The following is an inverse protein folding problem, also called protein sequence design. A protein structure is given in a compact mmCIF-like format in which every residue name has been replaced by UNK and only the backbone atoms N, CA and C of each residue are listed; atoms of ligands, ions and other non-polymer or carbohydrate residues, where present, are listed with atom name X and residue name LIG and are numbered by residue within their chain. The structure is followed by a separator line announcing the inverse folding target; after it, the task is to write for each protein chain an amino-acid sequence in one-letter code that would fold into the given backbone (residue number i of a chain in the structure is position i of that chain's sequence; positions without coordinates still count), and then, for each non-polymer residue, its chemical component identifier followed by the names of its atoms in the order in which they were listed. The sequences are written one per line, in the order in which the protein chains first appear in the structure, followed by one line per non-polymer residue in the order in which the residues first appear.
data_IF_156120705584
#
_entry.id   IF_156120705584
#
_cell.length_a   1.000
_cell.length_b   1.000
_cell.length_c   1.000
_cell.angle_alpha   90.00
_cell.angle_beta   90.00
_cell.angle_gamma   90.00
#
_symmetry.space_group_name_H-M   'P 1'
#
loop_
_entity.id
_entity.type
_entity.pdbx_description
1 polymer ?
#
# COMPACT_ATOMS: atom_id res chain seq x y z
N UNK A 1 -30.64 -36.24 -37.45
CA UNK A 1 -30.68 -35.34 -35.94
C UNK A 1 -29.45 -35.60 -35.28
N UNK A 2 -28.52 -34.61 -35.35
CA UNK A 2 -27.79 -34.90 -33.65
C UNK A 2 -28.46 -34.40 -32.87
N UNK A 3 -27.89 -34.69 -31.39
CA UNK A 3 -28.32 -34.07 -30.06
C UNK A 3 -27.65 -32.35 -29.97
N UNK A 4 -28.44 -31.65 -29.14
CA UNK A 4 -28.18 -30.64 -28.95
C UNK A 4 -27.73 -30.22 -27.63
N UNK A 5 -26.53 -30.08 -27.27
CA UNK A 5 -25.81 -29.56 -26.00
C UNK A 5 -26.19 -28.97 -25.98
N UNK A 6 -27.08 -28.58 -24.43
CA UNK A 6 -27.56 -27.09 -23.71
C UNK A 6 -26.95 -26.76 -22.56
N UNK A 7 -25.77 -26.21 -22.77
CA UNK A 7 -24.93 -26.38 -21.46
C UNK A 7 -25.38 -24.44 -20.52
N UNK A 8 -26.43 -24.63 -20.17
CA UNK A 8 -27.04 -23.62 -19.05
C UNK A 8 -25.61 -23.01 -18.39
N UNK A 9 -25.23 -21.77 -18.76
CA UNK A 9 -24.74 -21.15 -17.69
C UNK A 9 -25.06 -20.30 -16.60
N UNK A 10 -24.66 -21.12 -15.32
CA UNK A 10 -25.37 -20.20 -13.47
C UNK A 10 -24.91 -19.29 -13.58
N UNK A 11 -25.30 -17.83 -13.74
CA UNK A 11 -25.11 -16.67 -13.55
C UNK A 11 -25.36 -17.01 -11.78
N UNK A 12 -24.21 -16.88 -10.85
CA UNK A 12 -24.13 -16.47 -9.74
C UNK A 12 -24.31 -15.28 -9.16
N UNK A 13 -25.62 -14.69 -8.85
CA UNK A 13 -25.70 -13.32 -8.44
C UNK A 13 -25.19 -13.34 -7.25
N UNK A 14 -24.25 -12.61 -6.58
CA UNK A 14 -23.90 -12.28 -5.21
C UNK A 14 -24.56 -11.71 -4.98
N UNK A 15 -25.61 -11.83 -4.19
CA UNK A 15 -25.85 -10.39 -3.34
C UNK A 15 -25.04 -10.11 -2.48
N UNK A 16 -25.31 -8.46 -2.12
CA UNK A 16 -24.99 -7.83 -0.85
C UNK A 16 -25.76 -8.19 0.15
N UNK A 17 -25.30 -8.77 0.96
CA UNK A 17 -25.16 -8.09 2.45
C UNK A 17 -24.70 -9.20 3.76
N UNK A 18 -23.77 -8.56 4.01
CA UNK A 18 -22.96 -9.32 5.54
C UNK A 18 -22.31 -7.78 5.87
N UNK A 19 -23.46 -7.50 6.71
CA UNK A 19 -23.40 -5.93 7.36
C UNK A 19 -22.64 -7.02 9.05
N UNK A 20 -21.68 -6.33 8.92
CA UNK A 20 -20.93 -6.29 10.48
C UNK A 20 -21.17 -5.16 10.98
N UNK A 21 -21.49 -4.67 12.51
CA UNK A 21 -21.65 -3.85 12.83
C UNK A 21 -21.08 -2.72 13.46
N UNK A 22 -21.52 -1.82 12.86
CA UNK A 22 -20.30 -0.90 12.44
C UNK A 22 -19.59 0.19 13.96
N UNK A 23 -18.95 -0.14 14.62
CA UNK A 23 -18.57 0.69 15.84
C UNK A 23 -17.91 2.16 15.53
N UNK A 24 -19.25 2.98 15.48
CA UNK A 24 -18.62 4.14 14.78
C UNK A 24 -17.82 5.55 16.01
N UNK A 25 -16.64 5.07 15.80
CA UNK A 25 -15.38 6.12 16.31
C UNK A 25 -15.43 7.51 15.97
N UNK A 26 -16.21 7.91 15.21
CA UNK A 26 -16.37 9.37 15.19
C UNK A 26 -16.05 10.50 16.11
N UNK A 27 -16.14 9.80 17.51
CA UNK A 27 -16.37 10.77 18.39
C UNK A 27 -15.15 10.19 19.45
N UNK A 28 -13.83 9.22 19.07
CA UNK A 28 -12.53 9.20 19.60
C UNK A 28 -11.53 10.62 19.73
N UNK A 29 -11.99 11.46 20.88
CA UNK A 29 -11.22 12.42 21.53
C UNK A 29 -9.39 11.80 21.68
N UNK A 30 -8.31 11.97 20.71
CA UNK A 30 -7.07 11.84 20.95
C UNK A 30 -6.24 12.35 21.99
N UNK A 31 -6.93 12.77 23.00
CA UNK A 31 -5.95 13.17 24.36
C UNK A 31 -6.87 14.03 25.07
N UNK A 32 -6.60 14.21 26.27
CA UNK A 32 -5.65 14.11 27.60
C UNK A 32 -6.02 13.48 29.01
N UNK A 33 -5.44 13.07 29.29
CA UNK A 33 -5.57 12.38 30.81
C UNK A 33 -7.42 12.52 31.48
N UNK A 34 -7.45 11.07 32.24
CA UNK A 34 -7.91 11.01 33.59
C UNK A 34 -7.69 9.81 34.03
N UNK A 35 -7.64 9.97 35.66
CA UNK A 35 -7.30 8.17 36.47
C UNK A 35 -7.85 7.46 36.63
N UNK A 36 -7.70 6.32 36.29
CA UNK A 36 -8.50 5.48 36.61
C UNK A 36 -8.78 4.82 38.07
N UNK A 37 -9.70 4.66 38.54
CA UNK A 37 -10.42 3.81 40.24
C UNK A 37 -9.83 2.52 40.25
N UNK A 38 -9.54 2.27 40.95
CA UNK A 38 -9.56 0.28 40.62
C UNK A 38 -10.27 -0.73 41.57
N UNK A 39 -11.04 -1.30 40.63
CA UNK A 39 -11.64 -2.16 41.49
C UNK A 39 -11.60 -3.68 40.54
N UNK A 40 -10.80 -4.00 41.47
CA UNK A 40 -10.62 -6.26 41.59
C UNK A 40 -11.98 -6.93 41.10
N UNK A 41 -11.76 -8.04 40.27
CA UNK A 41 -12.31 -9.15 39.79
C UNK A 41 -11.56 -10.07 39.47
N UNK A 42 -11.77 -11.13 40.41
CA UNK A 42 -10.65 -12.41 40.12
C UNK A 42 -12.12 -13.39 39.16
N UNK A 43 -11.15 -14.18 38.37
CA UNK A 43 -11.24 -15.15 38.01
C UNK A 43 -10.47 -15.96 37.48
N UNK A 44 -10.79 -17.39 37.56
CA UNK A 44 -10.36 -18.84 37.60
C UNK A 44 -9.86 -18.91 35.57
N UNK A 45 -8.69 -19.52 35.54
CA UNK A 45 -7.69 -19.96 34.55
C UNK A 45 -8.03 -21.76 34.24
N UNK A 46 -8.48 -21.67 33.29
CA UNK A 46 -9.01 -23.47 32.83
C UNK A 46 -7.74 -23.46 31.80
N UNK A 47 -6.68 -24.48 32.01
CA UNK A 47 -5.49 -25.03 30.98
C UNK A 47 -6.44 -26.13 29.66
N UNK A 48 -5.89 -25.44 28.93
CA UNK A 48 -5.93 -26.39 27.49
C UNK A 48 -4.73 -26.90 26.96
N UNK A 49 -4.74 -28.51 27.14
CA UNK A 49 -3.67 -28.51 26.15
C UNK A 49 -3.35 -28.68 24.47
N UNK A 50 -2.04 -28.55 24.55
CA UNK A 50 -1.82 -28.05 22.58
C UNK A 50 -1.60 -29.77 22.12
N UNK A 51 -1.83 -30.12 20.86
CA UNK A 51 -1.57 -31.10 20.31
C UNK A 51 -0.57 -30.75 19.12
N UNK A 52 0.56 -31.50 18.92
CA UNK A 52 1.52 -30.71 18.15
C UNK A 52 1.20 -31.59 16.42
N UNK A 53 0.95 -30.56 15.34
CA UNK A 53 0.82 -31.33 14.13
C UNK A 53 2.14 -30.69 13.11
N UNK A 54 2.96 -31.32 12.81
CA UNK A 54 3.45 -31.39 11.48
C UNK A 54 3.37 -30.99 10.29
N UNK A 55 4.44 -29.80 9.71
CA UNK A 55 4.01 -29.34 8.25
C UNK A 55 5.09 -30.48 7.23
N UNK A 56 4.12 -30.55 6.14
CA UNK A 56 4.89 -30.82 4.89
C UNK A 56 5.91 -30.25 4.12
N UNK A 57 7.11 -30.56 3.82
CA UNK A 57 7.80 -29.81 2.87
C UNK A 57 7.25 -30.26 1.73
N UNK A 58 7.47 -28.88 0.86
CA UNK A 58 7.30 -28.96 -0.62
C UNK A 58 8.27 -28.50 -1.50
N UNK A 59 9.19 -28.94 -2.21
CA UNK A 59 10.30 -28.81 -2.59
C UNK A 59 10.01 -28.75 -4.32
N UNK A 60 10.07 -27.79 -4.97
CA UNK A 60 9.52 -26.80 -5.93
C UNK A 60 10.76 -26.38 -6.77
N UNK A 61 11.64 -27.26 -7.68
CA UNK A 61 12.43 -27.04 -8.90
C UNK A 61 12.10 -26.52 -9.52
N UNK A 62 12.95 -25.19 -9.54
CA UNK A 62 13.01 -24.24 -11.30
C UNK A 62 13.95 -24.52 -11.80
N UNK A 63 13.57 -24.81 -13.58
CA UNK A 63 14.77 -25.34 -14.48
C UNK A 63 14.62 -23.57 -14.82
N UNK A 64 16.42 -23.39 -14.71
CA UNK A 64 16.41 -22.35 -15.55
C UNK A 64 17.28 -23.01 -17.06
N UNK A 65 16.61 -22.25 -18.46
CA UNK A 65 17.06 -22.41 -19.39
C UNK A 65 17.75 -21.40 -19.66
N UNK A 66 19.18 -21.28 -19.92
CA UNK A 66 19.92 -19.91 -20.75
C UNK A 66 19.62 -20.02 -22.14
N UNK A 67 19.36 -18.97 -22.84
CA UNK A 67 19.65 -18.81 -23.89
C UNK A 67 19.89 -17.51 -24.17
N UNK A 68 21.32 -16.81 -25.07
CA UNK A 68 22.14 -15.91 -24.94
C UNK A 68 22.04 -15.32 -26.44
N UNK A 69 20.81 -15.05 -27.07
CA UNK A 69 21.37 -14.27 -28.28
C UNK A 69 20.20 -13.36 -28.22
N UNK A 70 20.59 -11.88 -28.12
CA UNK A 70 20.50 -10.34 -28.61
C UNK A 70 20.55 -9.31 -28.62
N UNK A 71 21.67 -8.65 -29.13
CA UNK A 71 21.16 -7.22 -29.35
C UNK A 71 22.46 -6.54 -29.71
N UNK A 72 22.41 -5.79 -31.27
CA UNK A 72 23.13 -4.56 -31.87
C UNK A 72 22.34 -3.58 -31.78
N UNK A 73 22.84 -2.85 -31.08
CA UNK A 73 22.89 -1.53 -31.81
C UNK A 73 21.31 -0.45 -32.24
N UNK A 74 21.17 0.72 -31.90
CA UNK A 74 20.44 2.18 -32.12
C UNK A 74 21.11 2.99 -31.48
N UNK A 75 21.94 3.73 -32.47
CA UNK A 75 22.38 5.15 -31.75
C UNK A 75 21.73 6.23 -32.14
N UNK A 76 20.52 6.87 -31.46
CA UNK A 76 19.90 8.46 -31.74
C UNK A 76 20.61 9.64 -31.70
N UNK A 77 20.54 10.21 -32.69
CA UNK A 77 21.48 11.57 -32.59
C UNK A 77 20.83 12.71 -30.41
N UNK A 78 21.75 12.74 -30.14
CA UNK A 78 21.30 13.44 -29.29
C UNK A 78 21.08 15.72 -30.04
N UNK A 79 20.11 15.99 -29.87
CA UNK A 79 19.41 17.44 -30.07
C UNK A 79 19.35 17.83 -28.77
N UNK A 80 20.13 19.23 -28.96
CA UNK A 80 20.34 19.95 -27.73
C UNK A 80 19.46 21.23 -27.62
N UNK A 81 18.52 21.10 -26.70
CA UNK A 81 17.60 22.02 -27.06
C UNK A 81 17.20 22.45 -25.49
N UNK A 82 17.77 23.78 -25.16
CA UNK A 82 16.92 24.62 -24.10
C UNK A 82 16.93 24.05 -22.45
N UNK A 83 18.39 24.30 -22.20
CA UNK A 83 18.58 24.05 -20.66
C UNK A 83 17.83 25.51 -19.88
N UNK A 84 17.08 26.26 -19.85
CA UNK A 84 17.23 27.81 -19.44
C UNK A 84 15.55 27.61 -18.54
N UNK A 85 14.45 26.69 -19.48
CA UNK A 85 13.29 26.97 -19.14
C UNK A 85 12.65 25.53 -17.97
N UNK A 86 13.75 24.84 -17.86
CA UNK A 86 13.43 23.55 -17.08
C UNK A 86 13.74 23.82 -15.68
N UNK A 87 15.16 24.14 -15.40
CA UNK A 87 15.59 25.30 -14.10
C UNK A 87 14.80 25.84 -13.95
N UNK A 88 13.96 27.06 -14.58
CA UNK A 88 12.94 27.74 -13.75
C UNK A 88 11.57 27.11 -13.41
N UNK A 89 11.17 26.17 -13.99
CA UNK A 89 10.16 25.28 -13.78
C UNK A 89 10.42 24.56 -11.94
N UNK A 90 11.81 23.67 -12.70
CA UNK A 90 12.45 23.43 -10.70
C UNK A 90 12.24 23.98 -9.74
N UNK A 91 12.75 25.33 -9.91
CA UNK A 91 12.81 26.21 -8.42
C UNK A 91 11.46 26.54 -7.75
N UNK A 92 10.06 26.74 -8.99
CA UNK A 92 8.88 27.10 -8.78
C UNK A 92 8.38 25.80 -7.92
N UNK A 93 8.76 24.78 -8.35
CA UNK A 93 8.28 23.27 -7.93
C UNK A 93 8.73 23.08 -5.95
N UNK A 94 9.70 23.25 -6.10
CA UNK A 94 10.46 23.37 -4.87
C UNK A 94 10.11 24.49 -3.80
N UNK A 95 9.07 25.43 -4.35
CA UNK A 95 8.37 26.63 -3.75
C UNK A 95 6.97 25.89 -3.19
N UNK A 96 6.54 25.32 -4.11
CA UNK A 96 5.05 24.91 -3.96
C UNK A 96 4.78 23.51 -3.45
N UNK A 97 5.95 22.67 -3.44
CA UNK A 97 6.31 21.65 -2.42
C UNK A 97 5.96 21.57 -0.96
N UNK A 98 6.96 23.24 -1.01
CA UNK A 98 7.02 23.76 0.79
C UNK A 98 5.61 23.93 1.83
N UNK A 99 4.71 23.79 1.09
CA UNK A 99 3.67 24.43 1.82
C UNK A 99 2.36 23.31 1.63
N UNK A 100 2.62 22.02 1.08
CA UNK A 100 2.16 20.95 2.26
C UNK A 100 1.96 20.69 3.05
N UNK A 101 1.39 21.28 3.79
CA UNK A 101 1.12 20.41 5.08
C UNK A 101 0.74 19.18 5.42
N UNK A 102 1.12 18.22 5.81
CA UNK A 102 1.03 16.60 5.80
C UNK A 102 0.27 16.62 6.44
N UNK A 103 -0.65 15.67 6.40
CA UNK A 103 -2.07 15.81 8.15
C UNK A 103 -1.01 15.51 9.11
N UNK A 104 -1.39 15.59 10.15
CA UNK A 104 -1.26 15.56 11.32
C UNK A 104 -0.53 14.46 11.54
N UNK A 105 0.69 14.34 11.94
CA UNK A 105 1.43 12.77 12.44
C UNK A 105 2.31 12.54 10.99
N UNK A 106 2.02 13.07 9.72
CA UNK A 106 2.99 12.95 8.98
C UNK A 106 4.64 13.73 8.71
N UNK A 107 5.73 13.45 8.93
CA UNK A 107 7.02 13.98 8.46
C UNK A 107 7.53 13.31 7.41
N UNK A 108 7.82 14.64 6.38
CA UNK A 108 8.49 14.11 5.33
C UNK A 108 10.18 13.86 5.46
N UNK A 109 9.78 12.48 6.00
CA UNK A 109 11.18 12.07 6.79
C UNK A 109 11.72 11.58 5.28
N UNK A 110 13.15 11.75 4.74
CA UNK A 110 13.99 10.81 3.84
C UNK A 110 13.83 9.85 4.24
N UNK A 111 13.60 8.53 3.15
CA UNK A 111 13.66 7.41 3.60
C UNK A 111 15.03 7.07 4.05
N UNK A 112 15.16 6.13 4.81
CA UNK A 112 16.54 5.63 5.39
C UNK A 112 17.40 4.26 4.36
N UNK A 113 17.87 4.11 4.90
CA UNK A 113 18.58 3.17 3.85
C UNK A 113 17.99 1.74 4.50
N UNK A 114 17.31 0.98 3.62
CA UNK A 114 16.43 0.06 4.02
C UNK A 114 17.44 -1.48 4.74
N UNK A 115 16.71 -1.88 6.21
CA UNK A 115 18.17 -2.57 6.34
C UNK A 115 16.91 -4.02 6.66
N UNK A 116 17.01 -5.19 5.95
CA UNK A 116 16.35 -6.54 5.89
C UNK A 116 16.31 -6.71 7.11
N UNK A 117 16.77 -6.79 8.20
CA UNK A 117 16.46 -7.42 9.64
C UNK A 117 15.56 -6.47 10.65
N UNK A 118 16.14 -5.00 10.57
CA UNK A 118 14.67 -4.15 11.23
C UNK A 118 13.57 -4.31 10.32
N UNK A 119 13.30 -4.69 9.12
CA UNK A 119 12.29 -4.88 8.57
C UNK A 119 11.87 -6.13 8.68
N UNK A 120 12.46 -7.11 8.92
CA UNK A 120 11.82 -8.31 9.29
C UNK A 120 10.97 -8.01 10.51
N UNK A 121 12.09 -7.59 11.55
CA UNK A 121 11.34 -7.13 13.20
C UNK A 121 10.31 -6.63 13.41
N UNK A 122 10.53 -5.14 12.02
CA UNK A 122 8.87 -4.61 12.58
C UNK A 122 7.62 -4.85 12.26
N UNK A 123 7.93 -5.84 10.58
CA UNK A 123 7.12 -6.69 10.42
C UNK A 123 6.27 -7.81 11.14
N UNK A 124 7.45 -7.92 11.81
CA UNK A 124 6.51 -9.02 12.92
C UNK A 124 5.78 -8.31 14.01
N UNK A 125 6.40 -7.60 14.42
CA UNK A 125 5.94 -6.31 15.33
C UNK A 125 4.19 -6.01 15.26
N UNK A 126 4.37 -5.44 13.64
CA UNK A 126 2.78 -4.72 13.01
C UNK A 126 2.18 -5.94 13.23
N UNK A 127 2.53 -7.17 12.72
CA UNK A 127 1.59 -8.34 12.45
C UNK A 127 1.31 -8.81 14.04
N UNK A 128 2.25 -9.04 15.06
CA UNK A 128 1.73 -9.03 16.13
C UNK A 128 0.63 -8.17 17.19
N UNK A 129 1.09 -6.87 16.81
CA UNK A 129 0.19 -5.64 17.72
C UNK A 129 -1.32 -5.81 16.98
N UNK A 130 -1.27 -5.55 15.33
CA UNK A 130 -2.70 -6.33 14.55
C UNK A 130 -3.54 -7.39 15.22
N UNK A 131 -3.19 -8.40 15.34
CA UNK A 131 -3.60 -9.79 15.58
C UNK A 131 -4.19 -9.36 16.96
N UNK A 132 -2.96 -8.91 17.67
CA UNK A 132 -3.87 -8.51 18.87
C UNK A 132 -5.15 -8.24 19.55
N UNK A 133 -5.14 -6.82 19.02
CA UNK A 133 -5.79 -5.91 18.54
C UNK A 133 -7.23 -6.70 17.92
N UNK A 134 -7.31 -7.46 16.82
CA UNK A 134 -8.22 -8.08 16.43
C UNK A 134 -9.12 -8.99 16.41
N UNK A 135 -8.11 -9.81 17.73
CA UNK A 135 -8.63 -11.18 18.54
C UNK A 135 -9.03 -10.41 20.24
N UNK A 136 -8.97 -9.17 20.42
CA UNK A 136 -9.12 -8.30 21.41
C UNK A 136 -8.39 -9.20 22.57
N UNK A 137 -6.93 -9.73 22.66
CA UNK A 137 -6.33 -10.34 23.47
C UNK A 137 -5.11 -9.78 23.88
N UNK A 138 -4.50 -10.16 24.70
CA UNK A 138 -3.17 -9.43 25.41
C UNK A 138 -2.10 -9.80 25.00
N UNK A 139 -0.89 -9.06 24.91
CA UNK A 139 0.26 -9.83 24.67
C UNK A 139 0.75 -10.55 26.19
N UNK A 140 0.69 -11.76 25.47
CA UNK A 140 1.76 -12.39 26.84
C UNK A 140 3.16 -13.07 26.49
N UNK A 141 3.73 -12.84 27.84
CA UNK A 141 4.97 -13.13 27.65
C UNK A 141 5.32 -14.83 27.41
N UNK A 142 4.61 -15.61 26.83
CA UNK A 142 4.70 -17.33 26.80
C UNK A 142 6.21 -17.53 26.36
N UNK A 143 6.79 -18.93 25.92
CA UNK A 143 7.40 -18.66 25.66
C UNK A 143 7.77 -18.10 23.77
N UNK A 144 6.51 -18.81 23.34
CA UNK A 144 6.79 -18.14 21.87
C UNK A 144 6.37 -16.80 21.83
N UNK A 145 6.85 -15.82 22.95
CA UNK A 145 6.92 -14.39 23.14
C UNK A 145 7.98 -13.65 23.34
N UNK A 146 9.19 -14.34 23.53
CA UNK A 146 10.39 -13.95 23.78
C UNK A 146 11.33 -13.39 22.38
N UNK A 147 10.70 -14.11 21.04
CA UNK A 147 10.82 -13.93 19.62
C UNK A 147 9.80 -12.74 19.13
N UNK A 148 8.94 -12.23 20.22
CA UNK A 148 8.27 -10.78 20.11
C UNK A 148 9.22 -9.67 20.93
N UNK A 149 9.72 -10.01 22.17
CA UNK A 149 9.87 -8.93 22.80
C UNK A 149 11.46 -8.29 21.84
N UNK A 150 11.97 -8.84 21.35
CA UNK A 150 13.45 -8.53 20.61
C UNK A 150 12.76 -8.19 19.61
N UNK A 151 11.69 -8.19 18.88
CA UNK A 151 11.35 -7.95 17.57
C UNK A 151 10.55 -6.29 18.24
N UNK A 152 10.58 -6.21 19.27
CA UNK A 152 10.10 -4.81 19.86
C UNK A 152 10.46 -3.66 20.48
N UNK A 153 12.10 -4.17 20.45
CA UNK A 153 12.95 -3.14 20.94
C UNK A 153 12.91 -2.51 22.28
N UNK A 154 11.80 -3.20 22.94
CA UNK A 154 11.27 -2.74 24.34
C UNK A 154 10.29 -1.42 24.27
N UNK A 155 9.78 -1.62 23.04
CA UNK A 155 9.43 0.17 22.54
C UNK A 155 7.80 -0.21 23.55
N UNK A 156 7.45 -1.39 23.42
CA UNK A 156 6.03 -2.41 23.79
C UNK A 156 5.89 -2.87 25.16
N UNK A 157 6.97 -2.43 26.06
CA UNK A 157 7.34 -3.24 27.14
C UNK A 157 5.73 -2.83 28.33
N UNK A 158 5.43 -2.11 28.20
CA UNK A 158 4.02 -1.49 28.63
C UNK A 158 2.93 -2.01 28.66
N UNK A 159 2.86 -2.83 27.59
CA UNK A 159 1.72 -3.45 27.30
C UNK A 159 1.99 -4.87 27.51
N UNK A 160 2.55 -5.25 28.20
CA UNK A 160 3.18 -6.53 28.40
C UNK A 160 2.88 -6.44 30.24
N UNK A 161 3.12 -5.32 31.00
CA UNK A 161 2.77 -4.60 32.43
C UNK A 161 1.62 -4.24 32.34
N UNK A 162 0.36 -3.84 32.09
CA UNK A 162 -0.77 -3.46 32.55
C UNK A 162 -1.59 -4.68 32.34
N UNK A 163 -2.45 -4.91 33.36
CA UNK A 163 -3.64 -6.30 33.55
C UNK A 163 -4.66 -6.36 33.16
N UNK A 164 -4.84 -4.93 32.51
CA UNK A 164 -6.41 -4.85 31.81
C UNK A 164 -5.97 -4.63 30.47
N UNK A 165 -6.77 -5.21 29.59
CA UNK A 165 -7.21 -5.03 28.20
C UNK A 165 -7.20 -3.96 27.53
N UNK A 166 -6.87 -3.19 26.83
CA UNK A 166 -6.87 -1.65 26.67
C UNK A 166 -6.62 -2.28 24.94
N UNK A 167 -8.25 -2.27 24.29
CA UNK A 167 -7.71 -2.21 22.52
C UNK A 167 -7.40 -0.75 22.12
N UNK A 168 -7.55 0.27 22.66
CA UNK A 168 -7.24 1.40 22.60
C UNK A 168 -5.72 1.88 22.23
N UNK A 169 -5.19 1.16 23.37
CA UNK A 169 -3.65 1.20 23.29
C UNK A 169 -3.49 0.45 22.49
N UNK A 170 -3.48 -0.56 22.23
CA UNK A 170 -3.40 -1.90 21.09
C UNK A 170 -3.13 -1.27 19.63
N UNK A 171 -4.37 -0.31 19.22
CA UNK A 171 -4.85 -0.16 18.41
C UNK A 171 -3.94 1.19 17.94
N UNK A 172 -3.52 1.99 18.99
CA UNK A 172 -2.27 3.51 18.61
C UNK A 172 -0.69 2.29 18.26
N UNK A 173 -0.90 1.68 19.07
CA UNK A 173 0.52 0.85 19.20
C UNK A 173 0.87 0.49 17.69
N UNK A 174 -0.42 -0.29 17.28
CA UNK A 174 -0.39 -1.19 15.71
C UNK A 174 0.02 -0.19 14.59
N UNK A 175 -0.36 1.25 14.68
CA UNK A 175 -0.52 2.15 13.80
C UNK A 175 0.98 2.90 13.88
N UNK A 176 1.46 2.74 15.21
CA UNK A 176 3.02 3.51 15.58
C UNK A 176 4.13 2.47 14.68
N UNK A 177 4.10 1.36 15.20
CA UNK A 177 4.75 0.02 14.47
C UNK A 177 4.96 0.25 12.93
N UNK A 178 3.36 0.56 12.83
CA UNK A 178 3.19 0.65 11.04
C UNK A 178 3.79 2.09 10.39
N UNK A 179 4.20 2.47 11.12
CA UNK A 179 4.90 4.25 10.88
C UNK A 179 5.95 3.65 10.88
N UNK A 180 6.69 2.91 11.95
CA UNK A 180 8.04 2.46 11.96
C UNK A 180 7.95 1.68 11.19
N UNK A 181 7.76 0.68 10.28
CA UNK A 181 8.01 -0.36 9.11
C UNK A 181 7.89 0.66 7.90
N UNK A 182 7.00 1.66 8.11
CA UNK A 182 7.45 2.67 6.64
C UNK A 182 8.57 3.35 6.82
N UNK A 183 9.36 4.06 7.73
CA UNK A 183 10.74 4.34 7.67
C UNK A 183 11.52 3.24 6.82
N UNK A 184 10.81 1.96 6.93
CA UNK A 184 12.50 1.20 6.56
C UNK A 184 11.87 0.27 5.26
N UNK A 185 10.91 0.49 4.53
CA UNK A 185 10.26 -0.14 3.27
C UNK A 185 11.67 -0.65 2.25
N UNK A 186 11.27 -1.89 2.03
CA UNK A 186 12.14 -2.20 0.80
C UNK A 186 12.37 -1.10 -0.21
N UNK A 187 13.11 -0.78 -0.72
CA UNK A 187 12.91 -0.44 -2.38
C UNK A 187 11.66 -1.06 -3.11
N UNK A 188 10.98 0.16 -3.81
CA UNK A 188 9.81 -0.25 -4.42
C UNK A 188 10.19 -1.06 -5.95
N UNK A 189 9.77 -2.08 -6.69
CA UNK A 189 9.76 -2.32 -8.14
C UNK A 189 10.11 -1.82 -8.97
N UNK A 190 11.08 -1.12 -10.03
CA UNK A 190 11.13 -0.34 -10.85
C UNK A 190 9.96 -0.92 -12.28
N UNK A 191 9.55 -0.32 -12.62
CA UNK A 191 8.69 -0.81 -13.94
C UNK A 191 10.11 -0.95 -15.16
N UNK A 192 9.88 -2.08 -16.40
CA UNK A 192 10.10 -1.53 -16.99
C UNK A 192 10.69 -0.07 -18.01
N UNK A 193 9.70 0.54 -17.52
CA UNK A 193 9.71 1.81 -18.65
C UNK A 193 10.07 2.94 -18.09
N UNK A 194 10.26 2.77 -16.31
CA UNK A 194 10.30 3.76 -15.67
C UNK A 194 11.74 4.98 -15.85
N UNK A 195 12.96 4.35 -16.47
CA UNK A 195 13.73 5.17 -17.15
C UNK A 195 13.38 6.41 -18.14
N UNK A 196 12.40 6.51 -18.60
CA UNK A 196 11.47 6.49 -20.03
C UNK A 196 10.60 7.62 -19.45
N UNK A 197 10.16 7.74 -18.05
CA UNK A 197 9.27 9.05 -18.10
C UNK A 197 9.86 10.03 -17.45
N UNK A 198 9.17 11.05 -17.53
CA UNK A 198 9.41 12.31 -16.39
C UNK A 198 7.87 13.34 -16.40
N UNK A 199 8.04 13.59 -14.86
CA UNK A 199 7.36 14.38 -14.28
C UNK A 199 7.12 15.47 -15.42
N UNK A 200 6.17 16.34 -15.37
CA UNK A 200 5.26 17.80 -16.46
C UNK A 200 4.39 18.26 -16.14
N UNK A 201 3.99 19.43 -16.20
CA UNK A 201 2.47 20.05 -16.69
C UNK A 201 1.93 19.08 -16.61
N UNK A 202 0.82 18.73 -16.16
CA UNK A 202 -0.73 17.92 -17.32
C UNK A 202 -1.37 19.18 -18.36
N UNK A 203 -2.08 17.90 -19.04
CA UNK A 203 -2.40 18.69 -20.40
C UNK A 203 -3.48 19.27 -19.14
N UNK A 204 -4.18 18.46 -18.26
CA UNK A 204 -5.57 19.00 -18.15
C UNK A 204 -5.29 19.97 -17.04
N UNK A 205 -6.09 21.35 -17.13
CA UNK A 205 -5.99 22.71 -16.79
C UNK A 205 -6.38 22.36 -15.30
N UNK A 206 -5.37 23.08 -14.45
CA UNK A 206 -5.30 22.86 -13.34
C UNK A 206 -5.28 21.55 -12.51
N UNK A 207 -5.16 20.76 -12.76
CA UNK A 207 -4.54 19.41 -12.18
C UNK A 207 -3.26 19.50 -11.52
N UNK A 208 -2.13 20.21 -12.09
CA UNK A 208 -0.95 20.57 -11.72
C UNK A 208 0.35 19.61 -12.96
N UNK A 209 0.83 18.73 -12.14
CA UNK A 209 1.36 17.71 -12.52
C UNK A 209 1.08 16.71 -13.19
N UNK A 210 1.67 16.10 -14.29
CA UNK A 210 1.50 14.92 -14.88
C UNK A 210 2.58 14.01 -15.45
N UNK A 211 2.47 12.27 -15.73
CA UNK A 211 3.27 11.57 -15.62
C UNK A 211 3.63 11.47 -17.32
N UNK A 212 4.73 11.72 -18.03
CA UNK A 212 4.34 11.48 -19.47
C UNK A 212 5.74 10.84 -19.86
N UNK A 213 5.44 10.02 -20.92
CA UNK A 213 7.04 9.17 -21.71
C UNK A 213 7.73 9.79 -22.41
N UNK A 214 8.60 9.50 -22.43
CA UNK A 214 10.01 10.53 -23.19
C UNK A 214 10.46 9.60 -24.89
N UNK A 215 9.70 8.30 -24.47
CA UNK A 215 9.83 7.17 -25.83
C UNK A 215 8.60 6.65 -25.58
N UNK A 216 8.55 5.25 -26.82
CA UNK A 216 8.08 4.34 -27.06
C UNK A 216 7.66 3.85 -26.25
N UNK A 217 6.30 3.49 -25.60
CA UNK A 217 6.10 2.07 -24.48
C UNK A 217 5.26 1.41 -25.13
N UNK A 218 5.31 -0.54 -25.48
CA UNK A 218 4.53 -0.94 -26.64
C UNK A 218 3.34 -1.28 -25.52
N UNK A 219 1.68 -1.82 -25.68
CA UNK A 219 0.85 -2.72 -25.40
C UNK A 219 1.47 -3.59 -24.20
N UNK A 220 0.46 -3.56 -22.57
CA UNK A 220 1.02 -4.42 -21.91
C UNK A 220 1.91 -4.41 -21.54
N UNK A 221 2.99 -3.39 -22.20
CA UNK A 221 4.54 -3.25 -20.94
C UNK A 221 3.93 -2.64 -19.42
N UNK A 222 4.62 -2.92 -18.46
CA UNK A 222 4.73 -2.73 -17.16
C UNK A 222 5.45 -1.40 -17.48
N UNK A 223 4.20 -0.18 -16.87
CA UNK A 223 5.32 1.20 -16.93
C UNK A 223 6.24 1.78 -16.29
N UNK A 224 5.57 1.49 -14.56
CA UNK A 224 5.85 1.80 -13.10
C UNK A 224 4.99 0.96 -12.06
N UNK A 225 5.49 1.41 -10.69
CA UNK A 225 4.65 0.85 -10.19
C UNK A 225 4.36 1.66 -9.37
N UNK A 226 2.61 1.76 -8.57
CA UNK A 226 1.97 2.34 -7.56
C UNK A 226 2.42 1.62 -6.13
N UNK A 227 3.59 2.36 -5.65
CA UNK A 227 4.00 1.81 -4.41
C UNK A 227 4.32 3.12 -3.39
N UNK A 228 4.65 3.00 -2.18
CA UNK A 228 3.86 3.54 -0.70
C UNK A 228 4.08 3.54 0.32
N UNK A 229 3.46 4.21 1.37
CA UNK A 229 3.51 3.84 3.12
C UNK A 229 2.37 2.64 3.00
N UNK A 230 2.80 1.56 3.77
CA UNK A 230 1.75 0.73 3.91
C UNK A 230 0.73 1.06 5.49
N UNK A 231 -0.51 0.79 4.86
CA UNK A 231 -1.47 1.21 6.02
C UNK A 231 -2.64 -0.23 5.67
N UNK A 232 -3.10 -0.39 7.03
CA UNK A 232 -4.21 -1.53 7.47
C UNK A 232 -5.32 -0.61 7.37
N UNK A 233 -6.58 -1.51 7.40
CA UNK A 233 -7.65 -0.58 7.24
C UNK A 233 -7.71 0.33 8.16
N UNK A 234 -7.71 0.24 10.04
CA UNK A 234 -7.68 1.01 10.75
C UNK A 234 -6.70 2.13 10.68
N UNK A 235 -5.28 1.44 10.08
CA UNK A 235 -5.03 3.09 10.09
C UNK A 235 -4.71 4.40 9.13
N UNK A 236 -5.66 3.60 7.67
CA UNK A 236 -5.77 4.75 6.66
C UNK A 236 -6.77 5.65 7.14
N UNK A 237 -7.71 5.36 8.05
CA UNK A 237 -8.99 6.16 9.08
C UNK A 237 -8.30 7.46 9.48
N UNK A 238 -7.33 7.36 9.84
CA UNK A 238 -6.64 8.94 9.69
C UNK A 238 -6.48 9.69 8.75
N UNK A 239 -6.23 9.24 7.98
CA UNK A 239 -6.30 10.64 6.72
C UNK A 239 -8.02 10.61 6.29
N UNK A 240 -7.93 12.16 6.28
CA UNK A 240 -9.07 12.62 6.27
C UNK A 240 -8.49 13.65 4.95
N UNK A 241 -9.72 14.14 3.92
CA UNK A 241 -9.59 15.03 3.08
C UNK A 241 -8.81 14.81 1.82
N UNK A 242 -7.79 15.80 1.64
CA UNK A 242 -6.62 15.63 0.24
C UNK A 242 -5.37 14.65 0.56
N UNK A 243 -5.46 14.36 2.18
CA UNK A 243 -4.66 13.35 2.38
C UNK A 243 -5.02 11.89 1.86
N UNK A 244 -6.11 11.40 1.24
CA UNK A 244 -6.42 10.31 1.09
C UNK A 244 -6.53 10.14 -0.12
N UNK A 245 -6.02 11.60 -1.21
CA UNK A 245 -5.87 11.45 -2.90
C UNK A 245 -4.61 10.55 -3.66
N UNK A 246 -3.50 10.30 -2.20
CA UNK A 246 -3.43 8.91 -2.61
C UNK A 246 -2.54 7.97 -1.95
N UNK A 247 -4.19 7.58 -1.58
CA UNK A 247 -4.14 6.22 -1.09
C UNK A 247 -4.98 5.01 -2.23
N UNK A 248 -3.91 4.22 -2.47
CA UNK A 248 -4.82 3.12 -3.25
C UNK A 248 -4.79 2.02 -2.68
N UNK A 249 -6.54 1.56 -2.58
CA UNK A 249 -6.64 0.16 -2.39
C UNK A 249 -6.23 -0.95 -2.55
N UNK A 250 -4.98 -1.50 -2.61
CA UNK A 250 -4.90 -2.96 -2.60
C UNK A 250 -5.94 -3.99 -2.53
N UNK A 251 -6.42 -4.63 -3.50
CA UNK A 251 -7.09 -5.53 -3.63
C UNK A 251 -6.40 -7.18 -3.71
N UNK A 252 -5.71 -7.35 -2.00
CA UNK A 252 -4.72 -8.49 -2.22
C UNK A 252 -5.88 -9.19 -0.99
N UNK A 253 -7.08 -9.21 -1.09
CA UNK A 253 -7.91 -10.20 -0.21
C UNK A 253 -8.41 -11.19 -0.77
N UNK A 254 -7.56 -12.51 -0.46
CA UNK A 254 -7.32 -13.91 -0.98
C UNK A 254 -7.75 -14.22 0.12
N UNK A 255 -8.71 -15.38 0.57
CA UNK A 255 -9.78 -15.41 -0.85
C UNK A 255 -10.86 -13.92 -0.70
N UNK A 256 -10.89 -14.05 -1.95
CA UNK A 256 -11.82 -12.63 -2.13
C UNK A 256 -13.26 -11.89 -1.19
N UNK A 257 -13.50 -13.00 0.04
CA UNK A 257 -14.22 -12.46 0.91
C UNK A 257 -13.61 -11.65 2.06
N UNK A 258 -12.23 -12.24 1.77
CA UNK A 258 -11.55 -11.70 3.88
C UNK A 258 -10.72 -10.22 3.31
N UNK A 259 -11.95 -9.34 3.80
CA UNK A 259 -11.63 -7.92 3.85
C UNK A 259 -10.31 -7.20 4.49
N UNK A 260 -10.13 -8.37 5.44
CA UNK A 260 -9.27 -8.15 6.45
C UNK A 260 -7.84 -8.16 5.89
N UNK A 261 -7.79 -8.61 4.85
CA UNK A 261 -6.28 -8.98 4.36
C UNK A 261 -6.27 -7.27 2.66
N UNK A 262 -7.28 -6.21 2.62
CA UNK A 262 -7.08 -5.33 2.05
C UNK A 262 -6.27 -4.18 2.79
N UNK A 263 -4.82 -4.48 2.01
CA UNK A 263 -4.08 -3.52 1.94
C UNK A 263 -4.34 -2.35 1.27
N UNK A 264 -3.34 -1.16 1.90
CA UNK A 264 -3.79 0.26 1.47
C UNK A 264 -2.23 0.74 1.41
N UNK A 265 -2.02 2.11 0.10
CA UNK A 265 -0.84 2.38 0.00
C UNK A 265 -1.15 3.64 -0.23
N UNK A 266 -0.11 4.48 0.62
CA UNK A 266 -0.08 5.85 0.60
C UNK A 266 1.19 6.70 -0.08
N UNK A 267 0.85 6.93 -1.36
CA UNK A 267 2.19 7.49 -2.23
C UNK A 267 2.36 8.90 -2.12
N UNK A 268 1.97 9.94 -1.05
CA UNK A 268 1.84 10.95 -0.91
C UNK A 268 3.55 11.14 -0.03
N UNK A 269 4.43 10.37 0.59
CA UNK A 269 5.20 10.17 1.30
C UNK A 269 6.47 9.92 0.62
N UNK A 270 6.46 9.60 -0.64
CA UNK A 270 7.00 8.96 -1.30
C UNK A 270 7.19 9.13 -2.85
N UNK A 271 7.96 10.37 -2.54
CA UNK A 271 8.03 11.45 -3.60
C UNK A 271 8.97 10.50 -5.07
N UNK A 272 9.80 9.76 -4.70
CA UNK A 272 10.33 8.34 -5.32
C UNK A 272 9.34 8.15 -6.79
N UNK A 273 7.91 7.51 -5.87
CA UNK A 273 6.76 7.00 -6.73
C UNK A 273 6.08 7.46 -7.77
N UNK A 274 7.05 7.16 -9.27
CA UNK A 274 6.23 8.18 -10.00
C UNK A 274 5.07 7.84 -10.26
N UNK A 275 4.16 6.96 -10.42
CA UNK A 275 3.13 6.60 -10.76
C UNK A 275 1.82 7.60 -9.77
N UNK A 276 2.10 8.57 -8.98
CA UNK A 276 1.80 9.54 -8.05
C UNK A 276 1.07 10.39 -8.89
N UNK A 277 1.48 10.88 -9.74
CA UNK A 277 1.63 11.75 -10.78
C UNK A 277 0.73 11.52 -12.33
N UNK A 278 0.32 10.72 -11.69
CA UNK A 278 -0.34 10.29 -13.25
C UNK A 278 -1.97 10.32 -12.63
N UNK A 279 -2.45 11.13 -13.81
CA UNK A 279 -4.12 11.92 -13.85
C UNK A 279 -5.22 10.83 -14.20
N UNK A 280 -6.06 11.26 -13.64
CA UNK A 280 -6.91 10.91 -14.09
C UNK A 280 -8.41 12.09 -14.86
N UNK A 281 -8.33 11.84 -16.34
CA UNK A 281 -8.83 12.65 -17.48
C UNK A 281 -10.71 12.90 -16.91
N UNK A 282 -10.68 11.92 -16.27
CA UNK A 282 -12.46 11.85 -16.36
C UNK A 282 -13.34 11.14 -17.38
N UNK A 283 -12.27 11.30 -18.58
CA UNK A 283 -13.14 10.35 -19.31
C UNK A 283 -12.23 8.71 -19.96
N UNK A 284 -12.98 8.48 -19.96
CA UNK A 284 -12.70 6.79 -19.67
C UNK A 284 -11.61 6.38 -20.93
N UNK A 285 -12.18 6.92 -21.90
CA UNK A 285 -11.13 6.46 -23.82
C UNK A 285 -9.83 7.55 -23.69
N UNK A 286 -9.51 8.46 -22.50
CA UNK A 286 -8.34 9.47 -22.64
C UNK A 286 -7.26 8.23 -21.46
N UNK A 287 -8.02 7.21 -21.05
CA UNK A 287 -6.70 6.28 -20.39
C UNK A 287 -5.60 5.40 -21.19
N UNK A 288 -5.04 5.47 -20.94
CA UNK A 288 -3.40 4.79 -21.74
C UNK A 288 -2.72 4.04 -20.85
N UNK A 289 -3.16 3.61 -19.48
CA UNK A 289 -2.39 2.96 -18.82
C UNK A 289 -3.82 2.49 -17.48
N UNK A 290 -3.75 1.24 -16.95
CA UNK A 290 -4.42 0.83 -16.32
C UNK A 290 -4.00 0.15 -14.93
N UNK A 291 -3.87 -0.36 -13.84
CA UNK A 291 -3.95 -1.04 -12.74
C UNK A 291 -4.22 -1.99 -12.56
N UNK A 292 -2.61 -2.90 -12.36
CA UNK A 292 -3.06 -4.77 -12.38
C UNK A 292 -2.58 -5.04 -11.24
N UNK A 293 -3.93 -5.36 -10.80
CA UNK A 293 -3.95 -5.96 -9.41
C UNK A 293 -3.40 -7.67 -9.06
N UNK A 294 -2.43 -7.79 -8.05
CA UNK A 294 -1.65 -8.98 -7.85
C UNK A 294 -2.04 -9.58 -6.51
N UNK A 295 -2.78 -10.67 -7.05
CA UNK A 295 -3.30 -11.35 -5.98
C UNK A 295 -2.26 -12.20 -5.36
N UNK A 296 -1.05 -11.85 -4.50
CA UNK A 296 -0.16 -12.57 -3.61
C UNK A 296 0.16 -11.66 -2.05
N UNK A 297 -0.22 -12.77 -0.93
CA UNK A 297 0.12 -12.42 0.22
C UNK A 297 1.31 -11.41 0.00
N UNK A 298 1.41 -10.21 0.81
CA UNK A 298 2.72 -9.34 1.13
C UNK A 298 3.59 -9.01 -0.03
N UNK A 299 2.39 -8.20 -1.23
CA UNK A 299 2.72 -7.38 -2.52
C UNK A 299 2.08 -5.99 -2.40
N UNK A 300 2.90 -5.41 -1.86
CA UNK A 300 2.30 -4.12 -1.29
C UNK A 300 2.47 -3.02 -2.42
N UNK A 301 2.54 -3.42 -3.75
CA UNK A 301 2.45 -2.41 -5.03
C UNK A 301 1.66 -2.58 -5.88
N UNK A 302 1.18 -1.79 -6.75
CA UNK A 302 0.46 -2.10 -7.91
C UNK A 302 0.90 -2.01 -8.86
N UNK A 303 0.95 -2.78 -10.18
CA UNK A 303 1.80 -2.51 -11.39
C UNK A 303 0.74 -1.61 -12.20
N UNK A 304 1.39 -0.43 -12.63
CA UNK A 304 0.66 0.02 -13.92
C UNK A 304 1.18 -0.46 -15.38
N UNK A 305 0.12 -0.34 -15.83
CA UNK A 305 0.21 -1.48 -17.50
C UNK A 305 -0.02 -0.72 -18.00
N UNK A 306 0.16 -0.33 -19.63
CA UNK A 306 0.22 0.04 -21.22
C UNK A 306 -1.36 -0.81 -21.63
N UNK A 307 -2.53 0.15 -22.00
CA UNK A 307 -3.36 -0.61 -22.28
C UNK A 307 -3.77 -0.60 -24.11
N UNK A 308 -2.98 0.57 -24.16
CA UNK A 308 -2.70 0.53 -25.83
C UNK A 308 -1.07 0.99 -25.77
N UNK A 309 -0.58 1.23 -27.26
CA UNK A 309 0.76 1.76 -27.48
C UNK A 309 0.96 2.91 -27.43
N UNK A 310 1.87 3.44 -26.36
CA UNK A 310 1.97 5.05 -25.81
C UNK A 310 3.19 5.79 -26.31
N UNK A 311 3.45 6.71 -27.30
CA UNK A 311 4.46 7.69 -28.12
C UNK A 311 4.94 8.92 -27.21
N UNK A 312 6.08 8.95 -27.81
CA UNK A 312 6.61 9.32 -27.06
C UNK A 312 6.13 11.18 -26.61
N UNK A 313 6.35 11.79 -25.30
CA UNK A 313 5.65 12.97 -25.29
C UNK A 313 4.12 12.47 -24.71
N UNK A 314 3.19 11.66 -24.77
CA UNK A 314 2.04 11.32 -24.43
C UNK A 314 2.13 11.37 -22.72
N UNK A 315 1.00 12.27 -22.12
CA UNK A 315 0.58 12.06 -20.71
C UNK A 315 0.34 10.83 -20.41
N UNK A 316 0.52 9.98 -19.40
CA UNK A 316 -0.12 8.93 -19.00
C UNK A 316 -1.61 9.31 -18.12
N UNK A 317 -2.49 8.46 -18.59
CA UNK A 317 -3.71 8.57 -17.89
C UNK A 317 -4.47 7.13 -17.03
N UNK A 318 -5.44 7.62 -15.93
CA UNK A 318 -5.71 5.91 -15.49
C UNK A 318 -6.86 6.49 -15.10
N UNK A 319 -8.08 5.33 -14.88
CA UNK A 319 -9.26 5.98 -14.20
C UNK A 319 -8.89 5.24 -12.91
N UNK A 320 -9.06 6.88 -11.88
CA UNK A 320 -9.45 6.66 -10.42
C UNK A 320 -10.63 5.78 -10.35
N UNK A 321 -11.79 5.63 -10.48
CA UNK A 321 -13.10 5.10 -10.29
C UNK A 321 -14.01 5.93 -10.06
N UNK A 322 -15.18 6.15 -9.94
CA UNK A 322 -16.73 6.61 -9.50
C UNK A 322 -16.13 6.66 -7.91
N UNK A 323 -16.03 5.94 -6.88
CA UNK A 323 -16.08 6.00 -5.64
C UNK A 323 -15.22 7.24 -5.85
N UNK A 324 -13.66 7.46 -6.18
CA UNK A 324 -12.57 8.46 -5.55
C UNK A 324 -13.39 9.79 -6.12
N UNK A 325 -14.25 10.17 -7.04
CA UNK A 325 -15.36 11.51 -7.28
C UNK A 325 -16.31 11.47 -6.63
N UNK A 326 -16.73 10.45 -6.04
CA UNK A 326 -17.93 10.50 -5.57
C UNK A 326 -17.56 11.32 -3.96
N UNK A 327 -16.51 10.66 -3.53
CA UNK A 327 -15.97 11.12 -2.31
C UNK A 327 -15.42 12.85 -1.82
N UNK A 328 -15.52 13.17 -2.99
CA UNK A 328 -14.98 14.38 -3.84
C UNK A 328 -16.17 15.85 -3.73
N UNK A 329 -17.39 15.41 -3.78
CA UNK A 329 -18.61 16.22 -3.85
C UNK A 329 -19.34 16.40 -2.91
#
# INVERSE_FOLDING_TARGET
MPPSDDTSRDSISIDSDVAFAFVDFSGVDFGDDEKSDDRKAEREVVECHNQNIDEPKLHHRIVLSDDPKRQKRNAYPKEAVKRNDAEKCQKRHEQTMKCVELPDGQKLQKRGTHDPDLFKAQSRRVHNLCRWYELGIRPSLSSSSLLNLAAHEHKDEDLFNVKVDNLRTLLVRSIQAQDDLNTNLPPHPRGEYEDILRVAPSTINGAGNGLFATAHIPKGGVVCYYAGYRHHYESQKRFKGKARAYILKLQNGWPKNDRRNDGFVDALPTEDVLARFINDPKLEERCNVTFKYIQEPGIWHCPVVSIRDIAAGEELFISYGPRYWSDQE
#
